data_IF_746465686825
#
_entry.id   IF_746465686825
#
_cell.length_a   1.000
_cell.length_b   1.000
_cell.length_c   1.000
_cell.angle_alpha   90.00
_cell.angle_beta   90.00
_cell.angle_gamma   90.00
#
_symmetry.space_group_name_H-M   'P 1'
#
loop_
_entity.id
_entity.type
_entity.pdbx_description
1 polymer ?
#
# COMPACT_ATOMS: atom_id res chain seq x y z
N UNK A 1 14.69 5.74 3.64
CA UNK A 1 14.30 4.67 4.42
C UNK A 1 13.97 3.30 3.82
N UNK A 2 14.75 2.47 3.84
CA UNK A 2 13.97 1.61 2.99
C UNK A 2 13.80 0.39 3.91
N UNK A 3 11.98 0.34 3.66
CA UNK A 3 11.53 -1.12 4.17
C UNK A 3 10.88 -2.34 3.00
N UNK A 4 11.83 -3.33 3.21
CA UNK A 4 11.21 -4.41 2.86
C UNK A 4 10.20 -5.08 3.46
N UNK A 5 9.17 -5.33 3.14
CA UNK A 5 8.10 -5.92 4.12
C UNK A 5 7.72 -7.65 3.30
N UNK A 6 8.28 -8.21 3.85
CA UNK A 6 7.59 -9.37 3.63
C UNK A 6 6.58 -10.21 4.56
N UNK A 7 5.41 -9.79 4.17
CA UNK A 7 4.20 -10.41 5.25
C UNK A 7 4.16 -11.99 4.54
N UNK A 8 4.75 -12.97 5.34
CA UNK A 8 3.99 -14.58 5.17
C UNK A 8 2.66 -15.03 5.78
N UNK A 9 1.74 -14.74 5.30
CA UNK A 9 0.57 -15.19 6.12
C UNK A 9 0.45 -17.00 6.26
N UNK A 10 1.20 -16.95 6.96
CA UNK A 10 1.12 -18.89 7.34
C UNK A 10 -0.06 -19.30 7.61
N UNK A 11 -1.16 -18.18 8.27
CA UNK A 11 -2.47 -19.26 8.45
C UNK A 11 -3.39 -18.95 7.28
N UNK A 12 -3.04 -18.44 5.51
CA UNK A 12 -4.23 -18.76 4.71
C UNK A 12 -3.27 -19.39 3.86
N UNK A 13 -2.39 -20.28 3.62
CA UNK A 13 -1.48 -21.13 2.50
C UNK A 13 -1.73 -20.03 1.09
N UNK A 14 -1.77 -18.46 1.55
CA UNK A 14 -1.80 -17.74 0.18
C UNK A 14 -0.62 -17.05 0.93
N UNK A 15 0.25 -17.35 -0.24
CA UNK A 15 1.92 -16.58 -0.53
C UNK A 15 1.69 -15.43 -1.45
N UNK A 16 1.03 -14.25 -0.62
CA UNK A 16 1.08 -12.87 -1.54
C UNK A 16 2.15 -12.07 -1.44
N UNK A 17 3.06 -12.77 -2.84
CA UNK A 17 4.41 -12.07 -2.67
C UNK A 17 4.64 -11.11 -3.56
N UNK A 18 4.19 -9.63 -2.75
CA UNK A 18 3.83 -8.52 -3.09
C UNK A 18 5.31 -7.86 -3.12
N UNK A 19 5.64 -7.89 -4.16
CA UNK A 19 7.13 -7.70 -4.64
C UNK A 19 7.38 -6.32 -5.21
N UNK A 20 6.74 -5.08 -4.08
CA UNK A 20 6.91 -3.76 -4.20
C UNK A 20 8.36 -3.69 -3.93
N UNK A 21 9.14 -3.70 -5.00
CA UNK A 21 10.75 -3.80 -5.07
C UNK A 21 10.90 -2.14 -4.45
N UNK A 22 11.80 -2.21 -3.78
CA UNK A 22 12.55 -0.79 -3.44
C UNK A 22 12.76 -0.01 -4.42
N UNK A 23 12.47 1.03 -4.92
CA UNK A 23 13.14 1.52 -5.79
C UNK A 23 12.56 2.96 -6.50
N UNK A 24 12.51 3.92 -6.40
CA UNK A 24 11.66 5.16 -6.32
C UNK A 24 10.02 5.13 -6.34
N UNK A 25 9.51 4.74 -5.18
CA UNK A 25 7.83 4.89 -4.74
C UNK A 25 7.67 6.14 -3.92
N UNK A 26 7.05 7.33 -4.53
CA UNK A 26 6.51 8.27 -3.95
C UNK A 26 5.55 8.35 -2.69
N UNK A 27 6.67 8.01 -1.32
CA UNK A 27 5.31 7.68 -0.38
C UNK A 27 5.11 8.67 0.67
N UNK A 28 4.00 9.57 1.11
CA UNK A 28 3.98 10.83 1.76
C UNK A 28 3.43 10.40 3.50
N UNK A 29 3.80 11.00 4.18
CA UNK A 29 2.70 10.62 5.73
C UNK A 29 2.41 11.94 5.69
N UNK A 30 0.98 11.60 5.63
CA UNK A 30 -0.13 13.26 5.50
C UNK A 30 -0.79 12.80 6.90
N UNK A 31 -0.44 13.77 8.37
CA UNK A 31 -0.82 13.13 9.64
C UNK A 31 -0.42 11.64 10.03
N UNK A 32 -1.58 10.86 10.16
CA UNK A 32 -1.61 9.63 10.36
C UNK A 32 -1.92 8.76 9.17
N UNK A 33 -2.08 8.93 7.92
CA UNK A 33 -2.41 8.14 6.92
C UNK A 33 -1.00 8.18 6.02
N UNK A 34 -1.18 6.70 5.75
CA UNK A 34 0.23 6.84 4.17
C UNK A 34 -0.27 7.19 3.26
N UNK A 35 0.26 7.91 2.49
CA UNK A 35 -0.39 8.00 0.82
C UNK A 35 0.94 7.45 -0.17
N UNK A 36 0.45 6.63 -0.93
CA UNK A 36 1.63 6.05 -1.90
C UNK A 36 0.65 6.60 -3.16
N UNK A 37 1.59 7.20 -4.36
CA UNK A 37 1.28 7.39 -5.41
C UNK A 37 1.20 6.32 -6.34
N UNK A 38 0.53 5.82 -7.11
CA UNK A 38 0.04 5.03 -8.42
C UNK A 38 1.31 4.89 -9.44
N UNK A 39 2.67 5.05 -9.55
CA UNK A 39 3.60 5.55 -10.02
C UNK A 39 3.92 4.85 -11.67
N UNK A 40 3.70 3.37 -11.43
CA UNK A 40 3.50 2.17 -12.91
C UNK A 40 2.14 1.73 -12.76
N UNK A 41 1.47 2.00 -12.16
CA UNK A 41 -0.16 1.64 -12.61
C UNK A 41 -0.78 0.80 -11.67
N UNK A 42 0.18 -0.31 -11.35
CA UNK A 42 -0.08 -1.42 -10.54
C UNK A 42 0.08 -1.49 -8.83
N UNK A 43 0.74 -0.29 -8.49
CA UNK A 43 1.23 -0.19 -7.04
C UNK A 43 -0.22 0.18 -6.01
N UNK A 44 -0.51 1.11 -6.53
CA UNK A 44 -1.79 1.27 -5.70
C UNK A 44 -2.65 0.15 -5.91
N UNK A 45 -3.02 -0.39 -6.39
CA UNK A 45 -3.86 -1.63 -6.44
C UNK A 45 -3.55 -2.71 -6.01
N UNK A 46 -2.17 -2.71 -5.79
CA UNK A 46 -1.34 -3.83 -4.87
C UNK A 46 -1.49 -3.70 -3.52
N UNK A 47 -1.39 -2.54 -2.67
CA UNK A 47 -2.01 -1.79 -1.63
C UNK A 47 -3.14 -2.47 -1.27
N UNK A 48 -4.00 -1.64 -2.38
CA UNK A 48 -5.26 -2.16 -1.75
C UNK A 48 -5.84 -3.28 -1.68
N UNK A 49 -5.14 -4.13 -2.76
CA UNK A 49 -5.53 -5.54 -2.56
C UNK A 49 -5.10 -6.53 -1.56
N UNK A 50 -4.22 -5.61 -1.15
CA UNK A 50 -3.33 -6.21 0.52
C UNK A 50 -4.14 -5.79 1.39
N UNK A 51 -4.62 -4.56 1.37
CA UNK A 51 -5.27 -4.50 2.46
C UNK A 51 -6.61 -5.50 2.36
N UNK A 52 -7.44 -5.94 1.78
CA UNK A 52 -8.48 -6.34 1.70
C UNK A 52 -8.09 -7.59 2.04
N UNK A 53 -7.15 -8.44 1.23
CA UNK A 53 -6.52 -9.69 2.15
C UNK A 53 -6.48 -9.75 3.71
N UNK A 54 -5.92 -8.74 4.31
CA UNK A 54 -5.16 -8.90 5.26
C UNK A 54 -6.59 -8.57 6.32
N UNK A 55 -7.27 -7.64 5.92
CA UNK A 55 -8.65 -7.81 6.63
C UNK A 55 -9.86 -8.59 6.66
N UNK A 56 -9.71 -10.07 5.89
CA UNK A 56 -10.22 -10.98 5.76
C UNK A 56 -8.96 -11.99 6.43
N UNK A 57 -7.79 -12.18 6.87
CA UNK A 57 -7.30 -12.39 7.80
C UNK A 57 -7.70 -12.90 9.18
N UNK A 58 -6.46 -13.29 9.79
CA UNK A 58 -6.77 -13.78 11.67
C UNK A 58 -5.95 -12.54 12.37
N UNK A 59 -5.46 -11.95 11.42
CA UNK A 59 -4.47 -10.73 11.70
C UNK A 59 -5.60 -9.48 12.59
N UNK A 60 -4.75 -8.56 13.68
CA UNK A 60 -5.24 -7.36 14.44
C UNK A 60 -5.14 -6.16 13.13
N UNK A 61 -6.27 -5.73 13.27
CA UNK A 61 -6.20 -4.40 12.72
C UNK A 61 -5.18 -3.17 12.97
N UNK A 62 -4.83 -3.57 14.22
CA UNK A 62 -3.65 -2.95 14.49
C UNK A 62 -2.11 -3.46 13.87
N UNK A 63 -2.01 -4.83 13.11
CA UNK A 63 -0.89 -5.49 12.88
C UNK A 63 -0.75 -5.04 11.35
N UNK A 64 -1.47 -4.19 10.28
CA UNK A 64 -1.28 -3.81 9.04
C UNK A 64 -1.97 -2.11 8.83
N UNK A 65 -1.76 -2.03 7.80
CA UNK A 65 -2.29 -0.42 7.13
C UNK A 65 -3.41 -1.03 6.22
N UNK A 66 -4.39 -0.22 6.53
CA UNK A 66 -5.47 -0.43 5.61
C UNK A 66 -5.52 0.52 4.26
N UNK A 67 -5.96 0.17 2.91
CA UNK A 67 -5.28 1.51 1.98
C UNK A 67 -6.88 1.49 1.31
N UNK A 68 -6.70 2.65 0.61
CA UNK A 68 -8.12 3.28 0.05
C UNK A 68 -7.94 4.42 -1.05
N UNK A 69 -8.40 3.29 -2.00
CA UNK A 69 -7.81 4.65 -3.73
C UNK A 69 -8.16 5.46 -3.55
N UNK A 70 -7.49 6.82 -3.51
CA UNK A 70 -7.35 8.26 -3.95
C UNK A 70 -6.66 8.56 -5.08
N UNK A 71 -6.80 10.01 -5.55
CA UNK A 71 -6.72 10.79 -6.66
C UNK A 71 -5.83 11.83 -5.60
N UNK A 72 -4.21 12.02 -5.49
CA UNK A 72 -2.91 12.71 -5.08
C UNK A 72 -3.07 14.20 -6.19
N UNK A 73 -3.22 14.84 -5.34
CA UNK A 73 -3.36 16.48 -6.00
C UNK A 73 -1.96 17.24 -5.75
N UNK A 74 -1.19 17.42 -6.36
CA UNK A 74 -0.16 18.36 -5.78
C UNK A 74 -0.44 19.83 -6.10
N UNK A 75 0.54 20.57 -5.45
CA UNK A 75 0.59 21.80 -5.01
C UNK A 75 0.49 22.57 -6.82
N UNK A 76 1.04 22.08 -7.63
CA UNK A 76 1.12 22.81 -8.64
C UNK A 76 -0.25 22.22 -9.82
N UNK A 77 -1.00 21.47 -8.99
CA UNK A 77 -2.33 21.00 -9.75
C UNK A 77 -2.04 19.80 -10.49
N UNK A 78 -0.64 19.23 -10.53
CA UNK A 78 -0.89 18.30 -11.35
C UNK A 78 -1.59 17.08 -10.42
N UNK A 79 -2.54 15.66 -10.80
CA UNK A 79 -3.07 14.52 -10.47
C UNK A 79 -2.23 13.32 -10.87
N UNK A 80 -2.48 12.76 -9.86
CA UNK A 80 -1.73 11.27 -10.11
C UNK A 80 -2.98 10.27 -9.01
N UNK A 81 -2.74 9.48 -9.80
CA UNK A 81 -3.84 7.85 -8.75
C UNK A 81 -2.70 7.40 -7.92
N UNK A 82 -3.66 7.27 -6.43
CA UNK A 82 -2.58 6.35 -5.70
C UNK A 82 -4.17 5.64 -4.91
N UNK A 83 -3.04 5.93 -3.54
CA UNK A 83 -3.71 5.19 -2.37
C UNK A 83 -3.25 5.47 -0.90
N UNK A 84 -4.61 5.56 0.07
CA UNK A 84 -4.25 6.32 1.52
C UNK A 84 -4.35 5.68 2.45
#
# INVERSE_FOLDING_TARGET
MKWKQFIFLSTLNVLLVLLVRAIDQSKWRIGNKWVKQNARGYEGQAEVLTSLVLECSTLTPSKFVVYYPCIIQLADGEQFDGCY
#
